data_IF_075155309111
#
_entry.id   IF_075155309111
#
_cell.length_a   1.000
_cell.length_b   1.000
_cell.length_c   1.000
_cell.angle_alpha   90.00
_cell.angle_beta   90.00
_cell.angle_gamma   90.00
#
_symmetry.space_group_name_H-M   'P 1'
#
loop_
_entity.id
_entity.type
_entity.pdbx_description
1 polymer ?
#
# COMPACT_ATOMS: atom_id res chain seq x y z
N UNK A 1 -4.56 12.68 18.98
CA UNK A 1 -4.47 12.47 17.57
C UNK A 1 -6.16 12.82 16.51
N UNK A 2 -5.68 14.23 16.51
CA UNK A 2 -6.94 14.56 15.72
C UNK A 2 -7.62 13.22 14.40
N UNK A 3 -9.28 13.19 14.59
CA UNK A 3 -9.89 12.48 13.39
C UNK A 3 -9.87 13.26 11.86
N UNK A 4 -9.34 14.56 11.75
CA UNK A 4 -9.42 15.68 11.13
C UNK A 4 -7.98 15.09 9.62
N UNK A 5 -7.25 14.72 10.20
CA UNK A 5 -6.06 14.38 9.49
C UNK A 5 -5.55 13.14 9.16
N UNK A 6 -6.87 12.06 9.79
CA UNK A 6 -6.94 10.82 8.74
C UNK A 6 -7.81 11.02 7.64
N UNK A 7 -8.48 11.69 7.93
CA UNK A 7 -10.07 12.23 6.74
C UNK A 7 -8.75 12.86 6.03
N UNK A 8 -8.69 13.67 6.28
CA UNK A 8 -7.83 14.65 5.31
C UNK A 8 -6.66 13.70 4.61
N UNK A 9 -5.64 12.94 4.99
CA UNK A 9 -5.48 12.13 4.45
C UNK A 9 -6.22 11.09 3.45
N UNK A 10 -7.08 10.48 3.79
CA UNK A 10 -7.87 9.83 2.67
C UNK A 10 -8.20 10.30 1.57
N UNK A 11 -8.72 11.84 1.59
CA UNK A 11 -9.68 12.43 0.82
C UNK A 11 -7.78 12.64 -0.49
N UNK A 12 -7.31 12.90 0.11
CA UNK A 12 -5.44 13.06 -0.42
C UNK A 12 -5.70 11.57 -1.56
N UNK A 13 -6.01 10.54 -1.07
CA UNK A 13 -5.84 9.02 -1.20
C UNK A 13 -6.63 8.68 -2.28
N UNK A 14 -7.39 9.19 -2.28
CA UNK A 14 -9.09 9.08 -2.73
C UNK A 14 -9.03 9.97 -3.93
N UNK A 15 -7.89 11.09 -4.35
CA UNK A 15 -7.72 12.20 -4.87
C UNK A 15 -7.83 11.14 -6.87
N UNK A 16 -8.31 11.85 -7.95
CA UNK A 16 -8.85 11.03 -9.00
C UNK A 16 -7.22 11.26 -9.78
N UNK A 17 -6.68 12.00 -9.20
CA UNK A 17 -4.57 12.10 -9.78
C UNK A 17 -4.12 10.83 -9.29
N UNK A 18 -4.06 10.86 -7.69
CA UNK A 18 -3.16 9.99 -6.93
C UNK A 18 -3.61 8.73 -6.84
N UNK A 19 -4.96 8.01 -6.84
CA UNK A 19 -5.85 7.03 -6.76
C UNK A 19 -5.17 6.05 -7.67
N UNK A 20 -5.51 6.58 -9.41
CA UNK A 20 -4.82 5.79 -9.88
C UNK A 20 -3.33 4.93 -9.88
N UNK A 21 -2.37 6.32 -9.45
CA UNK A 21 -0.60 5.65 -9.25
C UNK A 21 -0.52 4.94 -7.92
N UNK A 22 -1.53 4.51 -6.81
CA UNK A 22 -1.39 3.93 -5.82
C UNK A 22 -1.74 1.99 -6.41
N UNK A 23 -1.88 1.88 -7.42
CA UNK A 23 -1.99 0.69 -7.61
C UNK A 23 -0.55 0.30 -9.16
N UNK A 24 -0.16 1.20 -9.15
CA UNK A 24 1.50 1.26 -9.85
C UNK A 24 2.39 0.95 -8.78
N UNK A 25 2.99 -0.89 -9.17
CA UNK A 25 3.38 -1.21 -8.09
C UNK A 25 5.31 -1.81 -8.42
N UNK A 26 5.78 -1.05 -8.52
CA UNK A 26 7.28 -1.60 -8.75
C UNK A 26 8.07 -3.30 -8.08
N UNK A 27 7.66 -3.77 -8.33
CA UNK A 27 8.21 -5.39 -7.62
C UNK A 27 9.19 -5.55 -7.68
N UNK A 28 9.92 -5.19 -8.53
CA UNK A 28 11.55 -5.33 -8.36
C UNK A 28 12.38 -4.34 -7.58
N UNK A 29 11.74 -3.28 -7.12
CA UNK A 29 11.97 -2.09 -6.23
C UNK A 29 12.10 -2.71 -4.60
N UNK A 30 10.54 -3.61 -4.73
CA UNK A 30 9.88 -4.01 -3.39
C UNK A 30 10.85 -5.13 -3.04
N UNK A 31 11.20 -6.11 -3.85
CA UNK A 31 11.66 -7.26 -3.89
C UNK A 31 13.13 -6.98 -3.18
N UNK A 32 13.96 -5.67 -4.00
CA UNK A 32 15.31 -5.22 -3.05
C UNK A 32 15.43 -4.82 -1.33
N UNK A 33 14.07 -4.52 -1.44
CA UNK A 33 13.75 -3.92 0.61
C UNK A 33 13.47 -5.11 0.84
N UNK A 34 12.96 -6.45 0.70
CA UNK A 34 12.69 -7.48 1.20
C UNK A 34 13.93 -8.15 2.30
N UNK A 35 14.10 -8.28 3.18
CA UNK A 35 15.04 -9.43 3.75
C UNK A 35 14.40 -11.08 3.93
N UNK A 36 15.10 -11.70 3.97
CA UNK A 36 15.06 -13.29 3.93
C UNK A 36 14.18 -13.64 4.41
N UNK A 37 13.69 -12.93 5.86
CA UNK A 37 13.02 -13.59 6.55
C UNK A 37 11.51 -13.65 6.64
N UNK A 38 11.18 -12.62 5.47
CA UNK A 38 9.77 -11.79 5.27
C UNK A 38 9.13 -12.32 4.06
N UNK A 39 9.71 -13.11 3.75
CA UNK A 39 9.12 -13.59 1.67
C UNK A 39 7.70 -14.65 2.12
N UNK A 40 7.81 -15.38 2.97
CA UNK A 40 6.43 -15.95 3.65
C UNK A 40 5.31 -15.05 3.78
N UNK A 41 5.37 -13.73 3.93
CA UNK A 41 4.09 -13.04 4.94
C UNK A 41 4.19 -11.65 3.74
N UNK A 42 4.45 -11.61 2.50
CA UNK A 42 4.06 -10.51 1.49
C UNK A 42 2.82 -10.75 1.36
N UNK A 43 1.40 -9.92 1.82
CA UNK A 43 0.43 -10.20 1.30
C UNK A 43 0.20 -8.82 0.26
N UNK A 44 -1.18 -9.33 -0.20
CA UNK A 44 -1.86 -8.13 -0.78
C UNK A 44 -1.83 -6.88 0.11
N UNK A 45 -2.17 -6.77 0.91
CA UNK A 45 -2.73 -5.56 2.07
C UNK A 45 -1.07 -5.19 2.12
N UNK A 46 -0.09 -6.13 2.48
CA UNK A 46 1.22 -5.29 2.78
C UNK A 46 1.80 -4.45 1.99
N UNK A 47 1.59 -5.12 0.03
CA UNK A 47 1.47 -4.29 -1.11
C UNK A 47 1.07 -2.77 -0.75
N UNK A 48 -0.26 -3.18 -0.68
CA UNK A 48 -1.05 -1.60 -0.65
C UNK A 48 -0.64 -0.67 0.01
N UNK A 49 -0.05 -1.41 1.47
CA UNK A 49 0.17 -0.44 2.76
C UNK A 49 1.16 0.26 2.68
N UNK A 50 2.16 -0.33 1.50
CA UNK A 50 3.44 0.30 1.15
C UNK A 50 3.62 1.11 -0.04
N UNK A 51 2.01 1.24 -0.81
CA UNK A 51 2.23 2.18 -1.42
C UNK A 51 1.49 3.26 -0.41
N UNK A 52 0.60 3.16 0.06
CA UNK A 52 -0.26 4.58 0.80
C UNK A 52 1.13 4.57 1.59
N UNK A 53 2.40 4.28 2.68
CA UNK A 53 3.38 4.72 3.24
C UNK A 53 4.14 5.55 2.55
N UNK A 54 4.40 5.07 0.87
CA UNK A 54 5.44 6.09 0.31
C UNK A 54 4.43 7.13 -0.51
N UNK A 55 3.49 7.24 -0.85
CA UNK A 55 2.01 8.46 -1.06
C UNK A 55 2.50 9.55 0.18
N UNK A 56 2.45 8.60 1.18
CA UNK A 56 2.52 9.66 2.57
C UNK A 56 3.65 10.13 2.94
N UNK A 57 5.18 9.56 2.19
CA UNK A 57 6.08 10.19 2.35
C UNK A 57 6.26 11.30 1.38
N UNK A 58 5.69 11.48 0.39
CA UNK A 58 5.40 12.44 -0.52
C UNK A 58 5.09 13.93 -0.28
N UNK A 59 4.43 13.15 1.09
CA UNK A 59 2.98 14.81 1.44
C UNK A 59 3.62 14.83 2.95
N UNK A 60 4.93 14.37 3.26
CA UNK A 60 5.59 14.27 4.69
C UNK A 60 4.43 13.99 5.53
N UNK A 61 3.74 12.93 5.73
CA UNK A 61 2.61 12.02 6.14
C UNK A 61 3.27 10.66 6.86
N UNK A 62 4.11 10.88 8.14
CA UNK A 62 4.85 10.27 8.77
C UNK A 62 4.57 9.57 9.14
N UNK A 63 3.44 9.87 10.04
CA UNK A 63 2.79 9.43 11.14
C UNK A 63 2.28 8.10 10.97
N UNK A 64 2.99 7.29 11.67
CA UNK A 64 2.37 5.63 11.60
C UNK A 64 0.75 5.11 11.98
N UNK A 65 0.42 5.91 12.60
CA UNK A 65 -0.94 5.32 13.23
C UNK A 65 -2.23 5.98 12.47
N UNK A 66 -1.65 7.78 12.10
CA UNK A 66 -2.38 7.94 10.62
C UNK A 66 -2.40 7.25 9.16
N UNK A 67 -1.01 6.55 8.77
CA UNK A 67 -1.14 5.71 7.60
C UNK A 67 -1.90 4.22 7.68
N UNK A 68 -2.05 4.05 9.02
CA UNK A 68 -2.28 2.60 9.22
C UNK A 68 -3.88 2.76 9.49
N UNK A 69 -4.34 3.65 9.95
CA UNK A 69 -6.03 3.75 10.00
C UNK A 69 -6.23 3.87 8.58
N UNK A 70 -5.77 5.30 7.99
CA UNK A 70 -5.83 5.25 6.50
C UNK A 70 -6.06 4.52 5.39
N UNK A 71 -4.72 3.63 5.66
CA UNK A 71 -4.86 2.36 4.58
C UNK A 71 -5.75 1.29 5.35
N UNK A 72 -6.42 1.16 6.36
CA UNK A 72 -7.69 0.33 6.57
C UNK A 72 -8.99 0.93 5.88
N UNK A 73 -9.40 2.14 6.04
CA UNK A 73 -10.08 2.23 5.55
C UNK A 73 -10.35 2.59 3.99
N UNK A 74 -9.00 2.91 3.42
CA UNK A 74 -8.98 2.62 2.17
C UNK A 74 -9.23 1.18 1.42
N UNK A 75 -8.12 0.67 2.19
CA UNK A 75 -8.60 -1.11 1.81
C UNK A 75 -9.89 -1.92 1.55
N UNK A 76 -10.72 -1.27 2.68
CA UNK A 76 -12.22 -1.22 2.98
C UNK A 76 -12.91 -0.77 1.76
N UNK A 77 -12.96 0.34 1.49
CA UNK A 77 -13.63 1.11 0.46
C UNK A 77 -13.29 0.04 -1.30
N UNK A 78 -11.77 -0.33 -1.59
CA UNK A 78 -11.53 -1.53 -3.03
C UNK A 78 -12.42 -2.20 -3.12
N UNK A 79 -13.10 -2.43 -4.77
CA UNK A 79 -13.52 -3.59 -5.10
C UNK A 79 -12.83 -4.57 -4.92
N UNK A 80 -13.46 -5.48 -5.35
CA UNK A 80 -12.65 -7.00 -5.35
C UNK A 80 -11.67 -7.32 -6.50
N UNK A 81 -12.25 -6.78 -7.44
CA UNK A 81 -11.05 -6.19 -8.43
C UNK A 81 -9.52 -5.37 -8.41
N UNK A 82 -9.62 -4.20 -7.73
CA UNK A 82 -9.23 -3.31 -7.37
C UNK A 82 -8.20 -4.22 -6.36
N UNK A 83 -8.71 -4.69 -5.19
CA UNK A 83 -7.94 -5.66 -4.43
C UNK A 83 -6.78 -6.87 -5.37
N UNK A 84 -7.94 -7.26 -6.32
CA UNK A 84 -6.67 -8.39 -7.07
C UNK A 84 -5.74 -8.35 -7.60
N UNK A 85 -5.67 -6.94 -7.77
CA UNK A 85 -4.20 -5.66 -8.45
C UNK A 85 -2.73 -6.51 -7.62
N UNK A 86 -3.49 -6.15 -6.27
CA UNK A 86 -2.33 -6.23 -5.16
C UNK A 86 -2.39 -7.77 -4.90
N UNK A 87 -3.22 -8.57 -4.86
CA UNK A 87 -2.73 -10.14 -5.12
C UNK A 87 -2.55 -10.70 -5.87
N UNK A 88 -2.31 -10.70 -7.41
CA UNK A 88 -1.78 -10.45 -8.76
C UNK A 88 0.11 -10.42 -8.00
N UNK A 89 0.41 -9.08 -7.43
CA UNK A 89 1.49 -8.52 -7.24
C UNK A 89 1.97 -9.56 -5.90
N UNK A 90 1.17 -9.64 -4.96
CA UNK A 90 1.71 -10.81 -4.12
C UNK A 90 2.15 -12.63 -4.93
N UNK A 91 1.52 -12.93 -5.13
CA UNK A 91 1.79 -13.46 -5.97
C UNK A 91 3.26 -13.63 -6.84
N UNK A 92 3.01 -12.67 -7.51
CA UNK A 92 4.29 -11.93 -8.24
C UNK A 92 5.40 -12.14 -7.42
N UNK A 93 5.89 -11.24 -6.49
CA UNK A 93 6.64 -11.47 -5.62
C UNK A 93 7.37 -12.57 -4.54
N UNK A 94 6.39 -13.25 -4.15
CA UNK A 94 6.16 -14.96 -3.65
C UNK A 94 6.91 -15.72 -4.71
N UNK A 95 6.55 -15.97 -6.18
CA UNK A 95 6.79 -16.44 -6.80
C UNK A 95 8.77 -16.06 -7.20
N UNK A 96 9.17 -14.91 -7.54
CA UNK A 96 10.31 -14.27 -8.19
C UNK A 96 10.85 -14.64 -7.02
N UNK A 97 10.85 -14.80 -5.29
CA UNK A 97 11.57 -15.01 -4.40
C UNK A 97 11.73 -16.49 -4.06
N UNK A 98 10.64 -16.93 -4.36
CA UNK A 98 10.65 -18.75 -4.03
C UNK A 98 11.71 -19.77 -4.70
N UNK A 99 12.08 -18.98 -6.21
CA UNK A 99 13.22 -19.48 -7.40
C UNK A 99 14.44 -18.91 -6.68
#
# INVERSE_FOLDING_TARGET
MDMNTIELFIAHLQNPVIFPGLFLFDIHSYIRTLRPYNIRRVTAYNLFKKQITEEGHLINMTDRKVICLSTNKVWRSLTPAQRNVFVIYARQVRFIIGH
#
